data_IF_601246812302
#
_entry.id   IF_601246812302
#
_cell.length_a   1.000
_cell.length_b   1.000
_cell.length_c   1.000
_cell.angle_alpha   90.00
_cell.angle_beta   90.00
_cell.angle_gamma   90.00
#
_symmetry.space_group_name_H-M   'P 1'
#
loop_
_entity.id
_entity.type
_entity.pdbx_description
1 polymer ?
#
# COMPACT_ATOMS: atom_id res chain seq x y z
N UNK A 1 13.68 -10.65 -24.91
CA UNK A 1 12.40 -10.20 -24.64
C UNK A 1 12.12 -9.46 -23.36
N UNK A 2 11.77 -8.02 -23.47
CA UNK A 2 11.65 -7.65 -21.64
C UNK A 2 10.11 -7.78 -21.80
N UNK A 3 9.26 -8.36 -21.10
CA UNK A 3 8.14 -8.18 -20.58
C UNK A 3 7.88 -7.48 -19.53
N UNK A 4 6.47 -6.82 -19.75
CA UNK A 4 6.42 -5.64 -19.03
C UNK A 4 4.56 -5.96 -18.70
N UNK A 5 4.52 -7.06 -18.67
CA UNK A 5 2.81 -7.94 -18.64
C UNK A 5 2.73 -7.26 -16.79
N UNK A 6 3.88 -7.54 -15.86
CA UNK A 6 3.23 -7.48 -14.63
C UNK A 6 4.98 -7.63 -14.09
N UNK A 7 4.63 -7.08 -12.29
CA UNK A 7 5.86 -6.91 -11.67
C UNK A 7 5.99 -8.34 -10.78
N UNK A 8 5.27 -9.14 -11.32
CA UNK A 8 5.48 -10.63 -10.09
C UNK A 8 5.77 -11.66 -11.33
N UNK A 9 5.91 -11.53 -12.28
CA UNK A 9 5.99 -12.76 -13.39
C UNK A 9 7.38 -13.55 -13.59
N UNK A 10 8.69 -12.32 -13.22
CA UNK A 10 9.98 -13.04 -13.20
C UNK A 10 10.35 -13.99 -11.52
N UNK A 11 11.27 -14.13 -11.92
CA UNK A 11 11.95 -14.98 -10.95
C UNK A 11 12.88 -14.26 -10.01
N UNK A 12 13.74 -13.87 -8.73
CA UNK A 12 14.28 -13.29 -7.90
C UNK A 12 15.62 -13.26 -8.86
N UNK A 13 16.23 -11.80 -8.69
CA UNK A 13 17.77 -11.49 -9.00
C UNK A 13 18.34 -12.82 -8.73
N UNK A 14 19.32 -13.18 -9.50
CA UNK A 14 20.64 -14.08 -8.87
C UNK A 14 21.01 -13.84 -8.01
N UNK A 15 21.83 -12.97 -7.69
CA UNK A 15 22.33 -12.16 -6.19
C UNK A 15 21.36 -12.14 -5.69
N UNK A 16 19.92 -12.06 -5.44
CA UNK A 16 19.11 -13.05 -4.13
C UNK A 16 18.80 -13.92 -3.95
N UNK A 17 19.25 -15.31 -4.64
CA UNK A 17 19.04 -16.52 -5.04
C UNK A 17 20.11 -16.93 -4.42
N UNK A 18 21.38 -16.57 -4.61
CA UNK A 18 22.84 -16.70 -3.82
C UNK A 18 22.81 -16.45 -2.52
N UNK A 19 22.32 -14.93 -2.16
CA UNK A 19 22.19 -14.66 -0.87
C UNK A 19 21.42 -15.37 0.35
N UNK A 20 19.90 -15.81 -0.40
CA UNK A 20 19.25 -16.73 0.56
C UNK A 20 19.96 -18.17 0.84
N UNK A 21 20.67 -18.74 -0.37
CA UNK A 21 21.53 -19.61 -0.34
C UNK A 21 22.33 -19.90 0.53
N UNK A 22 23.14 -18.28 0.91
CA UNK A 22 24.12 -18.46 1.55
C UNK A 22 24.10 -18.44 3.14
N UNK A 23 22.46 -18.09 3.17
CA UNK A 23 22.01 -17.74 4.87
C UNK A 23 21.18 -18.43 4.91
N UNK A 24 20.64 -19.58 4.13
CA UNK A 24 19.32 -20.79 4.41
C UNK A 24 19.68 -21.17 5.97
N UNK A 25 21.04 -21.69 6.10
CA UNK A 25 21.48 -22.49 7.55
C UNK A 25 21.63 -21.34 8.71
N UNK A 26 21.23 -20.10 8.71
CA UNK A 26 21.72 -18.70 10.09
C UNK A 26 19.71 -19.17 10.75
N UNK A 27 20.39 -18.96 11.85
CA UNK A 27 19.35 -18.76 13.50
C UNK A 27 18.97 -17.20 13.04
N UNK A 28 17.81 -17.17 12.68
CA UNK A 28 17.20 -15.46 12.95
C UNK A 28 16.18 -14.84 13.67
N UNK A 29 15.70 -14.18 14.58
CA UNK A 29 15.04 -13.63 15.20
C UNK A 29 13.80 -13.55 14.03
N UNK A 30 12.51 -13.79 14.75
CA UNK A 30 11.16 -13.81 14.12
C UNK A 30 10.46 -12.30 14.25
N UNK A 31 9.75 -11.98 13.07
CA UNK A 31 9.31 -11.07 13.42
C UNK A 31 9.84 -9.56 12.97
N UNK A 32 10.47 -10.34 11.98
CA UNK A 32 11.33 -8.62 11.93
C UNK A 32 12.40 -7.57 12.68
N UNK A 33 12.92 -8.49 13.61
CA UNK A 33 13.66 -8.39 14.71
C UNK A 33 14.96 -8.63 13.84
N UNK A 34 15.02 -9.55 12.87
CA UNK A 34 16.42 -9.72 12.76
C UNK A 34 17.66 -9.13 12.14
N UNK A 35 18.78 -9.66 12.02
CA UNK A 35 19.79 -8.54 11.46
C UNK A 35 19.31 -8.20 10.42
N UNK A 36 19.18 -8.74 9.00
CA UNK A 36 18.51 -8.92 8.12
C UNK A 36 17.95 -7.73 7.72
N UNK A 37 16.46 -7.89 8.50
CA UNK A 37 15.45 -6.95 8.25
C UNK A 37 16.15 -5.06 9.03
N UNK A 38 16.90 -5.69 10.03
CA UNK A 38 17.47 -3.97 10.67
C UNK A 38 18.70 -3.58 9.25
N UNK A 39 19.42 -4.65 8.79
CA UNK A 39 20.30 -3.91 7.66
C UNK A 39 19.59 -3.18 6.63
N UNK A 40 18.85 -3.73 6.46
CA UNK A 40 17.10 -3.27 5.06
C UNK A 40 16.91 -2.14 5.56
N UNK A 41 16.13 -2.29 6.56
CA UNK A 41 15.99 -0.65 6.97
C UNK A 41 16.68 0.38 6.91
N UNK A 42 18.20 0.52 7.47
CA UNK A 42 19.15 1.43 7.32
C UNK A 42 19.14 1.74 5.62
N UNK A 43 19.16 0.80 4.89
CA UNK A 43 19.58 0.98 3.04
C UNK A 43 18.77 1.56 2.88
N UNK A 44 17.33 1.40 3.06
CA UNK A 44 15.99 1.97 2.87
C UNK A 44 16.00 3.78 3.20
N UNK A 45 16.45 3.78 4.81
CA UNK A 45 16.21 4.83 4.93
C UNK A 45 17.46 6.06 4.32
N UNK A 46 18.30 5.32 4.14
CA UNK A 46 19.38 5.53 3.48
C UNK A 46 19.59 6.21 1.92
N UNK A 47 18.59 5.44 1.13
CA UNK A 47 17.96 5.34 -0.13
C UNK A 47 17.30 6.75 -0.19
N UNK A 48 16.14 6.59 1.25
CA UNK A 48 15.60 7.85 0.97
C UNK A 48 15.74 9.21 1.43
N UNK A 49 16.90 9.12 2.23
CA UNK A 49 17.25 10.09 2.56
C UNK A 49 16.60 10.49 4.00
N UNK A 50 15.88 9.84 4.45
CA UNK A 50 15.14 9.87 5.07
C UNK A 50 15.23 8.92 6.58
N UNK A 51 16.32 9.48 7.83
CA UNK A 51 16.80 8.31 8.91
C UNK A 51 15.77 8.68 10.15
N UNK A 52 14.46 9.32 9.67
CA UNK A 52 13.69 9.40 11.00
C UNK A 52 12.38 8.37 10.35
N UNK A 53 12.48 7.51 9.35
CA UNK A 53 11.19 7.23 8.63
C UNK A 53 11.11 5.98 9.72
N UNK A 54 9.73 5.23 9.77
CA UNK A 54 9.67 4.07 10.26
C UNK A 54 9.13 3.04 8.89
N UNK A 55 9.93 1.76 9.33
CA UNK A 55 10.08 0.97 7.92
C UNK A 55 9.53 -0.34 8.58
N UNK A 56 7.75 -0.90 7.86
CA UNK A 56 7.36 -2.08 8.14
C UNK A 56 7.95 -2.88 6.63
N UNK A 57 7.91 -4.11 7.39
CA UNK A 57 7.74 -4.88 5.76
C UNK A 57 6.46 -6.10 6.47
N UNK A 58 5.71 -5.58 4.87
CA UNK A 58 4.54 -6.95 4.61
C UNK A 58 4.79 -7.37 3.56
N UNK A 59 3.47 -9.03 4.10
CA UNK A 59 3.81 -9.96 3.07
C UNK A 59 3.70 -9.22 1.43
N UNK A 60 2.54 -8.55 0.94
CA UNK A 60 2.20 -7.72 -0.35
C UNK A 60 1.47 -6.62 -0.39
N UNK A 61 1.44 -6.18 -1.38
CA UNK A 61 0.54 -4.41 -1.26
C UNK A 61 -0.53 -4.84 -0.71
N UNK A 62 -1.56 -5.29 -0.91
CA UNK A 62 -3.19 -5.77 -0.78
C UNK A 62 -2.77 -5.50 1.00
N UNK A 63 -1.85 -6.58 1.32
CA UNK A 63 -2.07 -6.62 2.58
C UNK A 63 -1.63 -5.61 3.35
N UNK A 64 -0.62 -4.31 2.72
CA UNK A 64 0.03 -3.21 2.87
C UNK A 64 -1.09 -1.99 2.72
N UNK A 65 -2.02 -2.27 1.54
CA UNK A 65 -3.18 -1.34 1.49
C UNK A 65 -4.28 -1.51 2.79
N UNK A 66 -4.28 -2.07 2.83
CA UNK A 66 -5.21 -2.69 3.76
C UNK A 66 -5.15 -2.36 5.40
N UNK A 67 -3.99 -2.58 6.01
CA UNK A 67 -3.04 -2.07 7.26
C UNK A 67 -3.08 -0.64 7.17
N UNK A 68 -2.32 -0.11 6.24
CA UNK A 68 -2.47 1.48 6.38
C UNK A 68 -3.49 1.92 6.03
N UNK A 69 -4.39 1.60 5.60
CA UNK A 69 -5.76 2.20 5.97
C UNK A 69 -6.34 2.04 6.81
N UNK A 70 -6.55 1.39 7.70
CA UNK A 70 -7.68 0.69 8.38
C UNK A 70 -6.40 1.75 9.68
N UNK A 71 -5.49 1.31 9.43
CA UNK A 71 -4.46 2.07 11.15
C UNK A 71 -4.44 3.76 10.78
N UNK A 72 -5.16 4.10 9.84
CA UNK A 72 -5.27 5.84 9.49
C UNK A 72 -6.90 6.11 9.52
N UNK A 73 -7.56 5.05 9.34
CA UNK A 73 -9.09 5.39 9.64
C UNK A 73 -9.62 5.37 10.69
N UNK A 74 -10.59 6.42 11.14
CA UNK A 74 -11.39 5.91 11.91
C UNK A 74 -12.57 4.72 11.67
N UNK A 75 -13.47 3.82 12.06
CA UNK A 75 -14.08 2.83 11.80
C UNK A 75 -15.51 3.66 10.53
N UNK A 76 -15.89 5.17 10.87
CA UNK A 76 -16.80 5.75 10.02
C UNK A 76 -16.27 6.10 8.76
N UNK A 77 -15.14 6.39 8.30
CA UNK A 77 -14.36 7.30 7.46
C UNK A 77 -14.07 5.91 6.61
N UNK A 78 -14.10 6.70 5.20
CA UNK A 78 -13.94 5.51 3.79
C UNK A 78 -12.46 6.78 3.27
N UNK A 79 -11.88 5.39 2.18
CA UNK A 79 -10.73 5.90 1.43
C UNK A 79 -11.16 6.35 0.18
N UNK A 80 -10.84 7.59 -0.36
CA UNK A 80 -11.00 7.98 -1.64
C UNK A 80 -10.44 7.34 -2.64
N UNK A 81 -10.54 7.29 -3.68
CA UNK A 81 -9.95 6.11 -4.83
C UNK A 81 -10.29 6.34 -5.92
N UNK A 82 -9.44 6.83 -7.84
CA UNK A 82 -10.59 6.58 -8.62
C UNK A 82 -11.29 5.30 -8.94
N UNK A 83 -12.28 5.02 -9.22
CA UNK A 83 -12.37 4.52 -9.74
C UNK A 83 -12.25 2.92 -10.70
N UNK A 84 -11.24 3.03 -11.27
CA UNK A 84 -10.43 2.00 -11.71
C UNK A 84 -8.70 2.09 -10.76
N UNK A 85 -8.60 2.39 -9.93
CA UNK A 85 -7.67 2.12 -8.36
C UNK A 85 -7.85 1.11 -8.15
N UNK A 86 -6.78 1.07 -7.57
CA UNK A 86 -6.34 -0.77 -7.59
C UNK A 86 -6.88 -1.40 -6.45
N UNK A 87 -7.31 -0.45 -5.63
CA UNK A 87 -7.85 -0.95 -4.16
C UNK A 87 -9.53 -1.14 -4.71
N UNK A 88 -10.08 -0.63 -5.94
CA UNK A 88 -11.27 -0.74 -5.90
C UNK A 88 -11.66 -1.68 -6.30
N UNK A 89 -10.31 -1.91 -7.60
CA UNK A 89 -10.60 -3.34 -8.79
C UNK A 89 -10.09 -4.73 -8.70
N UNK A 90 -9.23 -4.30 -7.75
CA UNK A 90 -7.86 -5.62 -8.28
C UNK A 90 -7.82 -6.08 -6.88
N UNK A 91 -8.50 -5.96 -5.35
CA UNK A 91 -8.00 -6.34 -4.25
C UNK A 91 -9.06 -7.32 -3.73
N UNK A 92 -9.83 -7.75 -4.46
CA UNK A 92 -11.06 -8.86 -3.92
C UNK A 92 -11.75 -8.54 -2.35
N UNK A 93 -12.15 -6.94 -2.44
CA UNK A 93 -12.60 -6.48 -1.10
C UNK A 93 -11.72 -6.76 0.09
N UNK A 94 -10.77 -6.33 -0.22
CA UNK A 94 -9.44 -6.30 1.12
C UNK A 94 -9.83 -4.93 1.95
N UNK A 95 -10.42 -3.73 1.60
CA UNK A 95 -10.24 -2.50 2.20
C UNK A 95 -12.15 -2.41 2.84
N UNK A 96 -13.05 -3.22 2.43
CA UNK A 96 -13.94 -3.46 3.08
C UNK A 96 -13.77 -4.26 3.96
N UNK A 97 -13.68 -5.44 4.01
CA UNK A 97 -12.99 -6.59 4.91
C UNK A 97 -12.59 -5.98 5.83
N UNK A 98 -11.92 -4.44 6.10
CA UNK A 98 -11.48 -3.88 6.99
C UNK A 98 -12.48 -2.90 7.81
N UNK A 99 -13.83 -3.06 6.76
CA UNK A 99 -14.86 -2.33 7.24
C UNK A 99 -14.92 -0.83 6.79
N UNK A 100 -13.97 -0.59 6.14
CA UNK A 100 -14.12 0.82 5.19
C UNK A 100 -14.70 0.97 4.37
N UNK A 101 -15.24 1.98 3.78
CA UNK A 101 -15.75 2.40 2.42
C UNK A 101 -14.59 2.57 1.68
N UNK A 102 -14.45 2.20 0.61
CA UNK A 102 -13.89 2.83 -0.88
C UNK A 102 -15.64 3.90 -1.10
N UNK A 103 -14.74 5.26 -1.68
CA UNK A 103 -15.23 6.36 -2.41
C UNK A 103 -14.42 6.49 -3.72
N UNK A 104 -15.07 6.18 -4.66
CA UNK A 104 -14.79 6.29 -5.81
C UNK A 104 -15.16 7.65 -6.59
N UNK A 105 -14.01 8.35 -7.06
CA UNK A 105 -14.38 9.69 -8.04
C UNK A 105 -13.85 8.97 -9.32
N UNK A 106 -14.41 9.67 -10.42
CA UNK A 106 -13.96 8.91 -11.88
C UNK A 106 -12.99 9.49 -11.98
N UNK A 107 -12.18 8.42 -12.99
CA UNK A 107 -10.55 8.77 -13.37
C UNK A 107 -10.71 9.50 -14.73
N UNK A 108 -9.62 10.26 -14.95
CA UNK A 108 -9.30 11.23 -16.25
C UNK A 108 -7.99 10.80 -16.89
N UNK A 109 -7.82 9.73 -17.94
CA UNK A 109 -6.79 8.99 -18.01
C UNK A 109 -6.18 7.62 -17.14
N UNK A 110 -6.74 7.22 -16.50
CA UNK A 110 -5.89 7.12 -14.99
C UNK A 110 -5.51 7.49 -13.74
N UNK A 111 -6.00 8.94 -14.13
CA UNK A 111 -5.46 9.80 -12.99
C UNK A 111 -6.63 10.48 -11.91
N UNK A 112 -6.44 10.85 -11.12
CA UNK A 112 -7.41 11.73 -9.95
C UNK A 112 -7.32 12.86 -10.51
N UNK A 113 -8.29 13.64 -11.08
CA UNK A 113 -8.16 15.13 -11.18
C UNK A 113 -8.63 15.75 -9.89
N UNK A 114 -7.43 17.09 -9.41
CA UNK A 114 -7.48 17.44 -8.43
C UNK A 114 -9.08 18.58 -8.53
N UNK A 115 -9.91 18.99 -9.11
CA UNK A 115 -10.75 19.37 -9.14
C UNK A 115 -11.67 18.34 -8.95
N UNK A 116 -11.77 17.32 -9.39
CA UNK A 116 -13.24 16.35 -9.23
C UNK A 116 -12.90 16.01 -7.54
N UNK A 117 -11.53 16.03 -7.07
CA UNK A 117 -11.79 15.78 -5.63
C UNK A 117 -12.52 17.09 -5.13
N UNK A 118 -11.87 18.32 -5.28
CA UNK A 118 -11.76 19.08 -4.82
C UNK A 118 -13.84 19.23 -4.62
N UNK A 119 -14.36 18.96 -5.70
CA UNK A 119 -15.98 18.81 -6.12
C UNK A 119 -16.34 18.19 -4.76
N UNK A 120 -16.16 16.77 -5.03
CA UNK A 120 -16.17 15.82 -3.90
C UNK A 120 -16.34 15.99 -2.75
N UNK A 121 -15.22 16.54 -1.93
CA UNK A 121 -14.99 16.77 -0.80
C UNK A 121 -16.02 18.30 -0.76
N UNK A 122 -16.29 19.21 -1.48
CA UNK A 122 -17.39 20.64 -0.83
C UNK A 122 -18.67 20.00 -1.04
N UNK A 123 -18.63 19.40 -2.39
CA UNK A 123 -20.38 18.43 -2.03
C UNK A 123 -20.48 18.10 -0.62
N UNK A 124 -19.40 16.68 0.01
CA UNK A 124 -19.57 15.97 0.96
C UNK A 124 -19.81 16.95 2.19
N UNK A 125 -19.07 18.31 2.42
CA UNK A 125 -18.94 19.01 3.41
C UNK A 125 -20.07 19.56 3.92
N UNK A 126 -21.14 19.97 2.68
CA UNK A 126 -22.23 20.65 2.45
C UNK A 126 -23.45 19.59 2.64
N UNK A 127 -23.08 18.59 2.55
CA UNK A 127 -24.64 17.53 2.76
C UNK A 127 -24.56 17.10 4.46
N UNK A 128 -26.25 17.69 4.51
CA UNK A 128 -26.14 17.42 6.03
C UNK A 128 -26.48 16.01 6.33
N UNK A 129 -26.95 14.82 5.72
CA UNK A 129 -27.05 13.45 5.64
C UNK A 129 -25.56 12.88 5.16
N UNK A 130 -24.27 13.16 5.96
CA UNK A 130 -23.25 12.33 5.66
C UNK A 130 -23.28 11.09 6.68
N UNK A 131 -23.01 9.68 5.39
CA UNK A 131 -23.55 8.48 5.58
C UNK A 131 -21.99 8.36 6.27
N UNK A 132 -20.93 9.01 5.88
CA UNK A 132 -19.69 8.13 6.54
C UNK A 132 -18.95 9.35 6.60
N UNK A 133 -17.25 9.13 7.21
CA UNK A 133 -16.19 10.61 6.97
C UNK A 133 -15.13 10.09 5.66
N UNK A 134 -14.19 10.93 5.22
CA UNK A 134 -13.87 10.64 4.38
C UNK A 134 -12.19 10.90 5.27
#
# INVERSE_FOLDING_TARGET
>A
MIIFDNDYSNGAHPKILERLNDTNGMLSLPYGDDEFCEQAKRKIMEACDDYDANIFFLTGGTQTNATVIDSLLYQYEGVIAVDTGHINVHEAGAIEFTEHKIITIPNKGGKMEAAALNKYLNDFMHDGNKAHGV
#
